data_IF_848517168690
#
_entry.id   IF_848517168690
#
_cell.length_a   1.000
_cell.length_b   1.000
_cell.length_c   1.000
_cell.angle_alpha   90.00
_cell.angle_beta   90.00
_cell.angle_gamma   90.00
#
_symmetry.space_group_name_H-M   'P 1'
#
loop_
_entity.id
_entity.type
_entity.pdbx_description
1 polymer ?
#
# COMPACT_ATOMS: atom_id res chain seq x y z
N UNK A 1 -11.00 -38.17 12.38
CA UNK A 1 -9.82 -37.30 11.99
C UNK A 1 -10.27 -36.33 11.44
N UNK A 2 -10.61 -34.74 11.83
CA UNK A 2 -10.59 -33.35 12.05
C UNK A 2 -9.46 -32.90 10.91
N UNK A 3 -9.33 -32.68 9.73
CA UNK A 3 -8.22 -31.94 9.16
C UNK A 3 -8.25 -30.63 9.01
N UNK A 4 -7.63 -30.15 10.39
CA UNK A 4 -7.59 -28.54 10.29
C UNK A 4 -6.29 -28.05 9.27
N UNK A 5 -7.10 -27.25 7.66
CA UNK A 5 -6.49 -26.33 6.96
C UNK A 5 -5.68 -25.14 7.50
N UNK A 6 -4.62 -25.05 7.98
CA UNK A 6 -3.38 -23.74 8.72
C UNK A 6 -3.32 -22.83 7.63
N UNK A 7 -4.16 -22.02 7.47
CA UNK A 7 -3.73 -20.34 6.23
C UNK A 7 -2.95 -20.19 6.86
N UNK A 8 -1.58 -19.48 6.18
CA UNK A 8 -0.50 -18.87 6.40
C UNK A 8 -0.54 -17.57 5.58
N UNK A 9 -0.82 -16.62 6.19
CA UNK A 9 -1.04 -15.33 5.74
C UNK A 9 0.40 -14.55 5.88
N UNK A 10 1.15 -14.11 4.50
CA UNK A 10 2.56 -13.60 4.77
C UNK A 10 2.44 -12.02 4.06
N UNK A 11 2.82 -11.12 5.06
CA UNK A 11 2.76 -9.89 4.79
C UNK A 11 4.23 -9.11 4.70
N UNK A 12 4.59 -8.01 4.25
CA UNK A 12 5.80 -7.42 3.73
C UNK A 12 5.64 -6.56 5.15
N UNK A 13 6.51 -5.81 6.22
CA UNK A 13 6.61 -4.45 6.53
C UNK A 13 7.10 -3.55 5.85
N UNK A 14 6.30 -2.19 5.68
CA UNK A 14 6.80 -1.41 5.05
C UNK A 14 6.24 0.29 5.94
N UNK A 15 7.02 1.34 5.45
CA UNK A 15 6.39 2.01 5.54
C UNK A 15 5.44 3.12 4.57
N UNK A 16 4.65 3.43 5.02
CA UNK A 16 3.22 3.59 4.83
C UNK A 16 3.34 5.62 4.92
N UNK A 17 2.87 6.16 3.88
CA UNK A 17 2.30 7.93 4.19
C UNK A 17 0.97 7.67 3.47
N UNK A 18 0.56 8.87 3.74
CA UNK A 18 -0.76 9.49 3.25
C UNK A 18 -0.78 10.52 3.06
N UNK A 19 -1.46 10.88 1.39
CA UNK A 19 -1.27 12.57 0.92
C UNK A 19 -2.73 12.87 0.90
N UNK A 20 -3.50 14.09 0.47
CA UNK A 20 -5.20 14.09 0.20
C UNK A 20 -4.65 14.61 -1.24
N UNK A 21 -3.67 14.66 -1.69
CA UNK A 21 -3.34 15.27 -3.14
C UNK A 21 -3.07 14.09 -4.01
N UNK A 22 -4.13 14.03 -5.16
CA UNK A 22 -4.37 13.00 -5.89
C UNK A 22 -2.64 13.37 -7.27
N UNK A 23 -1.74 11.90 -7.16
CA UNK A 23 -0.49 12.55 -7.81
C UNK A 23 -0.91 11.41 -9.33
N UNK A 24 -0.42 12.52 -9.92
CA UNK A 24 -1.01 11.79 -11.93
C UNK A 24 -0.29 9.85 -11.85
N UNK A 25 -1.20 10.04 -12.47
CA UNK A 25 -0.79 8.12 -12.61
C UNK A 25 0.04 7.83 -13.41
N UNK A 26 1.22 7.19 -13.25
CA UNK A 26 2.30 6.85 -14.36
C UNK A 26 1.91 5.55 -14.59
N UNK A 27 0.64 4.53 -13.94
CA UNK A 27 0.07 3.58 -14.46
C UNK A 27 -1.07 3.47 -15.51
N UNK A 28 -1.95 5.31 -15.52
CA UNK A 28 -3.10 5.28 -16.11
C UNK A 28 -3.39 6.34 -16.72
N UNK A 29 -2.08 7.15 -16.78
CA UNK A 29 -2.41 8.42 -17.33
C UNK A 29 -2.79 9.89 -16.29
N UNK A 30 -3.21 10.14 -17.29
CA UNK A 30 -4.50 11.50 -16.45
C UNK A 30 -5.93 10.44 -16.28
N UNK A 31 -6.23 9.65 -16.31
CA UNK A 31 -7.32 8.58 -15.88
C UNK A 31 -7.24 8.91 -14.56
N UNK A 32 -8.62 9.79 -13.89
CA UNK A 32 -8.88 9.36 -12.66
C UNK A 32 -9.12 8.07 -12.03
N UNK A 33 -8.76 7.22 -10.93
CA UNK A 33 -8.63 6.33 -10.34
C UNK A 33 -9.52 6.24 -8.96
N UNK A 34 -10.11 7.26 -8.93
CA UNK A 34 -11.04 7.63 -7.60
C UNK A 34 -10.29 7.43 -6.00
N UNK A 35 -10.44 7.21 -4.83
CA UNK A 35 -10.07 7.00 -3.36
C UNK A 35 -9.45 5.47 -3.37
N UNK A 36 -9.06 5.45 -2.63
CA UNK A 36 -8.07 4.25 -2.24
C UNK A 36 -6.98 3.35 -3.04
N UNK A 37 -6.24 4.50 -3.61
CA UNK A 37 -4.98 4.22 -4.56
C UNK A 37 -3.47 4.40 -3.75
N UNK A 38 -2.70 3.92 -4.24
CA UNK A 38 -1.15 3.96 -3.86
C UNK A 38 -0.11 4.25 -5.12
N UNK A 39 0.71 5.11 -4.12
CA UNK A 39 2.30 5.24 -4.97
C UNK A 39 2.94 3.85 -4.46
N UNK A 40 3.56 3.17 -4.94
CA UNK A 40 4.19 2.06 -5.06
C UNK A 40 5.81 3.01 -4.74
N UNK A 41 6.83 2.70 -3.40
CA UNK A 41 8.29 3.00 -3.82
C UNK A 41 9.49 1.74 -4.43
N UNK A 42 10.39 2.22 -4.54
CA UNK A 42 11.24 1.43 -4.97
C UNK A 42 11.08 -0.36 -4.10
N UNK A 43 11.35 0.14 -2.72
CA UNK A 43 11.27 -1.44 -2.35
C UNK A 43 10.04 -1.83 -2.21
N UNK A 44 8.96 -1.85 -2.39
CA UNK A 44 7.67 -2.53 -2.90
C UNK A 44 7.52 -2.88 -4.20
N UNK A 45 8.77 -2.62 -5.34
CA UNK A 45 8.22 -3.19 -6.29
C UNK A 45 9.11 -4.68 -6.67
N UNK A 46 8.14 -5.59 -6.23
CA UNK A 46 8.34 -7.21 -6.45
C UNK A 46 8.21 -7.42 -8.07
N UNK A 47 9.99 -7.52 -8.64
CA UNK A 47 9.98 -7.97 -9.74
C UNK A 47 9.47 -7.44 -10.81
N UNK A 48 9.59 -6.11 -10.54
CA UNK A 48 9.35 -4.67 -12.25
C UNK A 48 7.95 -4.75 -12.65
N UNK A 49 6.81 -4.60 -11.74
CA UNK A 49 5.37 -4.20 -12.66
C UNK A 49 4.41 -4.68 -11.43
N UNK A 50 4.33 -3.40 -10.37
CA UNK A 50 2.94 -3.21 -9.18
C UNK A 50 1.90 -2.61 -9.54
N UNK A 51 1.71 -1.95 -11.04
CA UNK A 51 0.63 -1.21 -11.66
C UNK A 51 -0.55 -1.88 -11.39
N UNK A 52 -1.55 -1.04 -11.06
CA UNK A 52 -2.96 -1.84 -11.33
C UNK A 52 -3.14 -3.07 -10.49
N UNK A 53 -2.29 -3.47 -9.55
CA UNK A 53 -2.66 -4.01 -8.40
C UNK A 53 -3.11 -3.92 -7.61
N UNK A 54 -3.57 -5.01 -6.54
CA UNK A 54 -4.39 -4.83 -5.66
C UNK A 54 -3.78 -4.81 -4.24
N UNK A 55 -3.97 -4.38 -3.37
CA UNK A 55 -2.99 -4.98 -2.24
C UNK A 55 -3.75 -4.43 -0.71
N UNK A 56 -4.01 -5.35 0.33
CA UNK A 56 -4.65 -4.61 1.65
C UNK A 56 -3.21 -4.40 2.40
N UNK A 57 -3.55 -3.40 2.88
CA UNK A 57 -2.54 -2.68 3.43
C UNK A 57 -3.43 -2.70 5.07
N UNK A 58 -2.37 -3.34 6.17
CA UNK A 58 -3.05 -3.31 7.56
C UNK A 58 -2.03 -1.98 8.34
N UNK A 59 -2.37 -1.24 8.75
CA UNK A 59 -1.63 -0.32 9.86
C UNK A 59 -1.40 -1.08 11.11
N UNK A 60 -0.05 -1.50 11.08
CA UNK A 60 -0.02 -2.64 12.44
C UNK A 60 0.91 -1.59 13.63
N UNK A 61 1.33 -0.28 13.33
CA UNK A 61 1.78 0.36 14.35
C UNK A 61 2.25 1.81 13.86
N UNK A 62 1.82 2.89 15.03
CA UNK A 62 2.53 4.52 14.50
C UNK A 62 4.11 4.15 13.72
N UNK A 63 4.62 5.56 13.13
CA UNK A 63 5.44 5.55 12.56
C UNK A 63 6.47 6.44 13.70
N UNK A 64 5.80 7.34 14.44
CA UNK A 64 6.07 8.17 15.72
C UNK A 64 5.26 7.63 16.75
N UNK A 65 5.54 8.37 17.94
CA UNK A 65 5.34 8.20 19.07
C UNK A 65 3.81 8.65 19.63
N UNK A 66 3.52 9.82 18.50
CA UNK A 66 2.32 10.47 18.42
C UNK A 66 1.70 10.89 17.14
N UNK A 67 0.55 10.91 16.80
CA UNK A 67 -0.64 10.41 17.04
C UNK A 67 -0.82 8.65 16.66
N UNK A 68 -1.72 8.00 17.14
CA UNK A 68 -1.49 6.75 17.31
C UNK A 68 -2.88 6.37 16.12
N UNK A 69 -2.34 6.05 14.61
CA UNK A 69 -2.90 6.64 13.41
C UNK A 69 -3.43 4.89 13.14
N UNK A 70 -3.28 3.98 13.49
CA UNK A 70 -3.63 2.56 13.41
C UNK A 70 -5.00 2.22 14.18
N UNK A 71 -6.29 2.03 13.34
CA UNK A 71 -7.81 1.65 14.47
C UNK A 71 -7.69 0.24 14.06
N UNK A 72 -6.62 -0.91 13.60
CA UNK A 72 -6.66 -2.57 13.68
C UNK A 72 -7.52 -2.65 12.16
N UNK A 73 -7.86 -2.28 11.67
CA UNK A 73 -8.36 -2.23 10.30
C UNK A 73 -7.74 -2.28 8.96
N UNK A 74 -7.86 -2.53 8.05
CA UNK A 74 -7.01 -2.87 6.64
C UNK A 74 -8.16 -2.47 5.89
N UNK A 75 -7.53 -2.15 4.61
CA UNK A 75 -7.79 -1.11 3.45
C UNK A 75 -7.33 -1.92 2.51
N UNK A 76 -8.13 -1.80 1.22
CA UNK A 76 -7.78 -2.57 -0.01
C UNK A 76 -7.41 -1.33 -0.46
N UNK A 77 -5.99 -1.28 -1.84
CA UNK A 77 -5.44 -0.09 -2.45
C UNK A 77 -5.07 -0.49 -3.53
N UNK A 78 -5.78 0.19 -4.84
CA UNK A 78 -5.02 -0.06 -5.80
C UNK A 78 -3.53 0.71 -6.22
N UNK A 79 -2.85 0.24 -6.53
CA UNK A 79 -0.85 0.93 -7.20
C UNK A 79 -1.31 1.62 -8.35
N UNK A 80 -1.25 3.24 -8.31
CA UNK A 80 -1.88 4.04 -9.49
C UNK A 80 -0.45 4.32 -9.93
N UNK A 81 0.79 4.30 -9.42
CA UNK A 81 2.38 4.61 -9.56
C UNK A 81 2.90 4.60 -8.80
N UNK A 82 4.32 4.79 -8.88
CA UNK A 82 5.79 4.46 -8.92
C UNK A 82 6.28 5.57 -8.62
N UNK A 83 6.92 6.23 -7.51
CA UNK A 83 7.98 6.49 -6.99
C UNK A 83 9.24 6.26 -7.30
N UNK A 84 10.17 6.72 -7.86
CA UNK A 84 11.59 5.84 -8.00
C UNK A 84 12.23 6.85 -6.64
N UNK A 85 13.37 6.19 -6.19
CA UNK A 85 14.35 6.95 -5.18
C UNK A 85 13.33 7.25 -4.11
N UNK A 86 11.92 7.26 -3.49
CA UNK A 86 11.11 7.48 -2.59
C UNK A 86 11.85 6.53 -1.78
N UNK A 87 12.16 7.32 -0.25
CA UNK A 87 12.24 5.72 1.02
C UNK A 87 11.41 5.32 1.78
N UNK A 88 9.90 5.84 1.32
CA UNK A 88 8.64 4.99 1.49
C UNK A 88 8.24 3.62 1.30
N UNK A 89 7.58 2.79 2.03
CA UNK A 89 7.58 1.45 0.32
C UNK A 89 5.87 1.76 0.12
N UNK A 90 5.08 2.37 0.65
CA UNK A 90 3.96 3.30 -0.08
C UNK A 90 3.40 4.24 0.39
N UNK A 91 2.57 5.05 -0.63
CA UNK A 91 2.04 6.36 -0.35
C UNK A 91 0.50 6.36 -0.60
N UNK A 92 -0.72 6.40 0.64
CA UNK A 92 -1.76 5.90 0.30
C UNK A 92 -2.41 7.41 -0.37
N UNK A 93 -3.46 7.11 -1.24
CA UNK A 93 -4.48 8.32 -1.26
C UNK A 93 -6.02 8.10 -1.43
#
# INVERSE_FOLDING_TARGET
>A
MVACLISFASATLGIATFDTKYVTSACFGNQDQGKLIATAGDAFLYNGTVCRKMFTVTCTGPRNPVPHPCIGKSVTVKIVDHCPGCPLTIDLS
#
